data_IF_174022571827
#
_entry.id   IF_174022571827
#
_cell.length_a   1.000
_cell.length_b   1.000
_cell.length_c   1.000
_cell.angle_alpha   90.00
_cell.angle_beta   90.00
_cell.angle_gamma   90.00
#
_symmetry.space_group_name_H-M   'P 1'
#
loop_
_entity.id
_entity.type
_entity.pdbx_description
1 polymer ?
#
# COMPACT_ATOMS: atom_id res chain seq x y z
N UNK A 1 -30.80 16.42 6.66
CA UNK A 1 -30.48 15.33 6.08
C UNK A 1 -29.20 15.63 5.30
N UNK A 2 -28.41 15.64 6.50
CA UNK A 2 -26.97 15.69 6.06
C UNK A 2 -26.29 14.84 7.24
N UNK A 3 -26.75 13.21 7.10
CA UNK A 3 -25.63 12.16 7.47
C UNK A 3 -24.08 12.41 7.40
N UNK A 4 -23.56 12.98 8.66
CA UNK A 4 -22.18 12.58 9.35
C UNK A 4 -21.27 11.57 7.65
N UNK A 5 -20.47 12.34 7.34
CA UNK A 5 -19.43 12.51 6.06
C UNK A 5 -18.30 11.60 7.60
N UNK A 6 -18.12 10.38 7.62
CA UNK A 6 -17.01 9.64 8.43
C UNK A 6 -15.92 9.81 7.50
N UNK A 7 -14.94 10.07 7.96
CA UNK A 7 -13.83 9.72 7.29
C UNK A 7 -13.44 8.72 6.81
N UNK A 8 -13.05 8.33 5.38
CA UNK A 8 -12.58 7.37 4.67
C UNK A 8 -12.06 6.01 5.62
N UNK A 9 -11.00 6.53 6.59
CA UNK A 9 -10.08 5.43 6.92
C UNK A 9 -10.59 5.28 8.35
N UNK A 10 -11.99 6.47 8.89
CA UNK A 10 -12.88 5.61 10.02
C UNK A 10 -13.81 4.79 9.52
N UNK A 11 -14.42 4.85 8.01
CA UNK A 11 -15.39 3.41 7.62
C UNK A 11 -14.31 2.29 7.17
N UNK A 12 -13.09 2.37 7.20
CA UNK A 12 -12.34 1.34 6.52
C UNK A 12 -11.52 0.59 7.98
N UNK A 13 -11.33 1.56 8.80
CA UNK A 13 -10.42 0.99 10.23
C UNK A 13 -11.21 -0.17 10.70
N UNK A 14 -12.37 -0.05 11.15
CA UNK A 14 -13.53 -1.10 11.77
C UNK A 14 -13.53 -2.07 10.82
N UNK A 15 -13.55 -2.19 9.80
CA UNK A 15 -13.18 -3.33 8.80
C UNK A 15 -12.49 -4.15 8.70
N UNK A 16 -11.18 -3.46 9.33
CA UNK A 16 -9.77 -4.52 9.32
C UNK A 16 -9.18 -4.78 10.80
N UNK A 17 -9.92 -5.42 11.56
CA UNK A 17 -9.47 -5.94 12.57
C UNK A 17 -8.04 -6.30 12.78
N UNK A 18 -7.22 -6.12 13.53
CA UNK A 18 -5.67 -6.79 13.47
C UNK A 18 -5.37 -8.20 13.90
N UNK A 19 -6.25 -8.53 14.75
CA UNK A 19 -6.47 -10.07 15.09
C UNK A 19 -7.22 -10.96 14.60
N UNK A 20 -7.81 -10.81 12.87
CA UNK A 20 -8.71 -11.14 12.10
C UNK A 20 -7.56 -11.42 11.11
N UNK A 21 -7.45 -9.79 10.30
CA UNK A 21 -7.07 -10.19 9.41
C UNK A 21 -5.41 -9.87 9.30
N UNK A 22 -4.58 -11.16 8.56
CA UNK A 22 -3.05 -10.97 8.68
C UNK A 22 -2.94 -10.46 7.36
N UNK A 23 -1.78 -10.58 6.58
CA UNK A 23 -0.74 -9.93 5.24
C UNK A 23 -1.59 -10.79 4.53
N UNK A 24 -2.54 -10.21 3.56
CA UNK A 24 -2.67 -10.34 2.38
C UNK A 24 -4.19 -10.48 1.80
N UNK A 25 -4.74 -10.65 3.96
CA UNK A 25 -6.09 -11.00 3.62
C UNK A 25 -6.74 -9.81 3.60
N UNK A 26 -6.26 -8.65 3.70
CA UNK A 26 -7.46 -7.54 3.29
C UNK A 26 -7.71 -7.00 1.56
N UNK A 27 -8.57 -7.03 1.74
CA UNK A 27 -9.42 -6.84 0.18
C UNK A 27 -8.62 -5.53 -0.50
N UNK A 28 -7.31 -5.47 -1.50
CA UNK A 28 -7.06 -4.50 -1.80
C UNK A 28 -8.09 -3.17 -2.78
N UNK A 29 -7.60 -2.47 -1.99
CA UNK A 29 -9.06 -0.50 -2.18
C UNK A 29 -8.39 -0.70 -3.44
N UNK A 30 -9.63 -0.18 -3.95
CA UNK A 30 -9.93 0.95 -5.31
C UNK A 30 -10.27 2.19 -5.13
N UNK A 31 -10.62 2.90 -6.25
CA UNK A 31 -11.24 4.45 -6.45
C UNK A 31 -12.36 4.86 -5.63
N UNK A 32 -13.41 3.77 -5.40
CA UNK A 32 -14.42 4.00 -4.65
C UNK A 32 -14.22 3.41 -3.04
N UNK A 33 -13.11 2.92 -3.15
CA UNK A 33 -13.02 3.04 -1.08
C UNK A 33 -12.20 4.28 -0.87
N UNK A 34 -11.02 4.53 -2.04
CA UNK A 34 -10.36 5.36 -1.94
C UNK A 34 -10.34 7.02 -1.79
N UNK A 35 -11.85 7.13 -2.23
CA UNK A 35 -12.12 8.86 -2.71
C UNK A 35 -13.07 8.92 -0.84
N UNK A 36 -12.51 10.84 -0.86
CA UNK A 36 -12.89 11.49 0.58
C UNK A 36 -14.01 12.21 -0.39
N UNK A 37 -15.02 12.40 0.68
CA UNK A 37 -16.26 13.23 0.22
C UNK A 37 -15.37 14.69 0.15
N UNK A 38 -14.51 14.91 0.08
CA UNK A 38 -13.52 16.29 -0.56
C UNK A 38 -13.74 16.07 -1.76
N UNK A 39 -13.87 16.71 -3.11
CA UNK A 39 -13.79 16.72 -4.39
C UNK A 39 -12.13 16.88 -4.38
N UNK A 40 -11.72 15.60 -5.43
CA UNK A 40 -10.48 15.70 -5.59
C UNK A 40 -9.31 15.34 -4.86
N UNK A 41 -9.87 14.86 -3.35
CA UNK A 41 -9.01 14.45 -2.52
C UNK A 41 -8.88 13.10 -1.88
N UNK A 42 -8.26 12.24 -2.12
CA UNK A 42 -7.62 10.42 -1.88
C UNK A 42 -7.13 10.30 -1.01
N UNK A 43 -7.34 9.09 -0.49
CA UNK A 43 -6.63 9.00 0.25
C UNK A 43 -5.66 7.29 -0.33
N UNK A 44 -4.23 7.07 0.31
CA UNK A 44 -3.79 5.96 -0.35
C UNK A 44 -2.43 5.43 0.55
N UNK A 45 -1.89 4.40 0.77
CA UNK A 45 -0.76 4.30 1.31
C UNK A 45 -1.58 3.49 2.61
N UNK A 46 -0.98 3.47 3.83
CA UNK A 46 -1.24 2.86 5.44
C UNK A 46 -2.25 3.66 5.68
N UNK A 47 -2.74 4.75 5.48
CA UNK A 47 -3.72 5.59 5.71
C UNK A 47 -5.50 4.97 5.22
N UNK A 48 -5.35 4.12 4.22
CA UNK A 48 -6.02 3.30 3.75
C UNK A 48 -6.27 1.96 4.49
N UNK A 49 -5.26 1.61 5.07
CA UNK A 49 -5.35 0.31 5.36
C UNK A 49 -5.99 0.15 6.87
N UNK A 50 -6.03 0.97 7.36
CA UNK A 50 -7.06 0.82 8.97
C UNK A 50 -5.76 0.42 10.04
N UNK A 51 -6.27 -0.48 10.50
CA UNK A 51 -5.14 -0.93 12.13
C UNK A 51 -4.67 -1.95 11.60
N UNK A 52 -4.31 -2.97 10.69
CA UNK A 52 -3.63 -3.73 10.19
C UNK A 52 -1.88 -3.26 10.45
N UNK A 53 -1.34 -3.92 10.59
CA UNK A 53 -0.06 -3.46 11.57
C UNK A 53 1.32 -3.55 9.60
N UNK A 54 0.68 -4.35 8.71
CA UNK A 54 1.72 -4.47 7.93
C UNK A 54 1.19 -3.89 6.60
N UNK A 55 1.41 -3.10 5.98
CA UNK A 55 1.07 -2.74 4.77
C UNK A 55 1.93 -3.23 3.46
N UNK A 56 1.50 -3.79 2.42
CA UNK A 56 2.09 -4.34 1.23
C UNK A 56 2.28 -3.33 0.63
N UNK A 57 3.72 -2.96 0.10
CA UNK A 57 3.69 -2.78 -1.14
C UNK A 57 3.05 -2.57 -2.65
N UNK A 58 2.60 -4.04 -3.09
CA UNK A 58 1.91 -3.93 -3.98
C UNK A 58 0.59 -3.44 -3.81
N UNK A 59 -0.02 -3.96 -2.35
CA UNK A 59 -1.67 -3.00 -2.53
C UNK A 59 -1.24 -1.35 -2.59
N UNK A 60 0.07 -0.84 -2.12
CA UNK A 60 -0.07 0.67 -2.43
C UNK A 60 0.03 0.49 -4.05
N UNK A 61 0.94 0.18 -4.49
CA UNK A 61 0.95 0.08 -6.09
C UNK A 61 -0.53 -0.05 -6.85
N UNK A 62 -1.37 -1.14 -6.73
CA UNK A 62 -2.42 -1.31 -6.65
C UNK A 62 -3.82 -0.11 -6.39
N UNK A 63 -3.11 1.06 -5.04
CA UNK A 63 -4.38 1.96 -5.19
C UNK A 63 -4.02 2.67 -5.97
N UNK A 64 -2.28 3.18 -6.16
CA UNK A 64 -1.95 4.45 -7.05
C UNK A 64 -2.34 4.03 -8.20
N UNK A 65 -2.60 2.84 -8.69
CA UNK A 65 -2.57 2.53 -11.09
C UNK A 65 -4.60 2.79 -10.48
N UNK A 66 -5.15 2.35 -9.25
CA UNK A 66 -6.94 2.84 -9.46
C UNK A 66 -6.69 3.96 -9.66
N UNK A 67 -6.28 4.89 -8.61
CA UNK A 67 -6.31 6.35 -8.27
C UNK A 67 -5.90 7.05 -9.81
N UNK A 68 -4.89 6.54 -10.37
CA UNK A 68 -4.22 7.37 -11.09
C UNK A 68 -5.41 7.15 -12.53
N UNK A 69 -6.03 6.74 -12.99
CA UNK A 69 -6.66 5.66 -13.92
C UNK A 69 -7.95 6.78 -13.42
N UNK A 70 -8.62 6.95 -12.52
CA UNK A 70 -9.41 7.76 -12.46
C UNK A 70 -9.20 9.66 -12.61
N UNK A 71 -7.77 9.63 -12.25
CA UNK A 71 -7.12 11.12 -12.40
C UNK A 71 -7.04 11.43 -14.26
N UNK A 72 -7.08 10.29 -14.52
CA UNK A 72 -6.91 10.31 -16.33
C UNK A 72 -7.96 10.19 -16.86
N UNK A 73 -9.10 9.91 -16.11
CA UNK A 73 -10.75 10.02 -17.01
C UNK A 73 -10.67 8.79 -17.27
N UNK A 74 -10.39 7.81 -17.30
CA UNK A 74 -10.39 6.39 -17.30
C UNK A 74 -10.98 5.58 -16.17
N UNK A 75 -12.56 5.60 -15.67
CA UNK A 75 -13.57 5.00 -14.88
C UNK A 75 -13.35 3.89 -15.35
N UNK A 76 -13.50 3.21 -16.00
CA UNK A 76 -13.66 1.62 -16.36
C UNK A 76 -12.56 0.82 -15.74
N UNK A 77 -11.28 1.27 -16.06
CA UNK A 77 -9.98 1.30 -15.23
C UNK A 77 -9.73 1.26 -14.29
N UNK A 78 -10.41 2.41 -13.46
CA UNK A 78 -10.58 2.77 -11.93
C UNK A 78 -11.05 2.04 -11.02
N UNK A 79 -12.06 1.43 -11.79
CA UNK A 79 -13.12 0.79 -10.77
C UNK A 79 -12.51 -0.69 -10.97
N UNK A 80 -11.76 -0.79 -11.88
CA UNK A 80 -11.15 -2.22 -11.81
C UNK A 80 -10.05 -2.78 -10.24
N UNK A 81 -10.06 -3.52 -9.47
CA UNK A 81 -9.50 -3.88 -8.69
C UNK A 81 -8.39 -5.24 -9.22
N UNK A 82 -6.81 -4.74 -9.73
CA UNK A 82 -6.15 -6.56 -10.71
C UNK A 82 -5.51 -6.70 -9.89
N UNK A 83 -5.09 -6.36 -8.35
CA UNK A 83 -4.21 -6.83 -7.71
C UNK A 83 -4.91 -8.24 -6.87
N UNK A 84 -4.42 -9.72 -7.33
CA UNK A 84 -5.34 -10.80 -6.20
C UNK A 84 -3.53 -11.28 -5.49
N UNK A 85 -4.08 -10.95 -4.32
CA UNK A 85 -2.98 -11.34 -2.84
C UNK A 85 -3.24 -13.15 -2.76
N UNK A 86 -2.53 -13.53 -2.87
CA UNK A 86 -2.35 -14.58 -1.81
C UNK A 86 -2.68 -14.66 -0.51
N UNK A 87 -3.45 -15.40 -0.10
CA UNK A 87 -4.32 -15.48 1.16
C UNK A 87 -3.63 -16.37 2.23
N UNK A 88 -2.06 -16.40 2.17
CA UNK A 88 -1.54 -17.34 3.19
C UNK A 88 -1.00 -16.24 4.68
N UNK A 89 -1.33 -15.28 4.99
CA UNK A 89 -1.35 -14.41 5.58
C UNK A 89 -0.16 -13.89 6.71
N UNK A 90 0.81 -14.06 5.38
CA UNK A 90 2.57 -13.94 5.63
C UNK A 90 3.12 -13.06 4.57
N UNK A 91 3.79 -12.08 4.94
CA UNK A 91 4.23 -10.56 3.90
C UNK A 91 5.49 -11.05 3.38
N UNK A 92 5.93 -12.02 2.40
CA UNK A 92 6.82 -11.89 2.20
C UNK A 92 7.66 -10.14 1.95
N UNK A 93 8.76 -10.12 2.62
CA UNK A 93 9.20 -9.09 2.06
C UNK A 93 10.12 -9.28 0.97
N UNK A 94 10.33 -8.33 -0.24
CA UNK A 94 11.30 -9.08 -1.36
C UNK A 94 11.83 -10.00 -1.11
N UNK A 95 11.87 -10.62 -1.99
CA UNK A 95 12.47 -12.40 -2.42
C UNK A 95 11.96 -13.53 -1.13
N UNK A 96 12.47 -14.58 -2.21
CA UNK A 96 12.14 -16.14 -2.06
C UNK A 96 11.21 -16.29 -1.53
N UNK A 97 9.95 -16.60 -1.44
CA UNK A 97 8.97 -17.64 -1.40
C UNK A 97 8.50 -18.84 -2.14
N UNK A 98 9.11 -18.92 -3.41
CA UNK A 98 9.37 -19.32 -3.95
C UNK A 98 10.35 -20.76 -4.79
N UNK A 99 11.62 -20.72 -4.07
CA UNK A 99 12.81 -21.50 -4.26
C UNK A 99 12.95 -22.62 -3.20
N UNK A 100 12.49 -23.95 -3.67
CA UNK A 100 12.54 -24.98 -2.81
C UNK A 100 13.85 -25.55 -2.42
N UNK A 101 15.22 -24.69 -2.81
CA UNK A 101 16.43 -24.97 -2.66
C UNK A 101 16.86 -23.73 -1.67
N UNK A 102 15.98 -22.77 -1.19
CA UNK A 102 16.32 -21.75 -0.53
C UNK A 102 16.87 -22.21 1.15
N UNK A 103 17.63 -22.77 1.19
CA UNK A 103 18.21 -23.34 2.90
C UNK A 103 17.69 -22.00 3.42
N UNK A 104 16.91 -22.29 4.70
CA UNK A 104 16.14 -21.22 5.95
C UNK A 104 17.29 -21.09 6.78
N UNK A 105 18.32 -20.08 6.13
CA UNK A 105 19.39 -19.41 7.30
C UNK A 105 19.34 -17.91 7.59
N UNK A 106 17.91 -17.82 7.71
CA UNK A 106 17.20 -16.26 8.14
C UNK A 106 17.15 -16.16 9.54
N UNK A 107 18.64 -16.72 10.15
CA UNK A 107 18.94 -15.80 11.45
C UNK A 107 18.76 -15.02 11.72
N UNK A 108 18.16 -13.65 12.15
CA UNK A 108 18.08 -12.25 12.13
C UNK A 108 19.31 -11.82 13.09
N UNK A 109 20.37 -12.65 13.58
CA UNK A 109 21.66 -11.74 14.27
C UNK A 109 23.19 -11.84 13.44
N UNK A 110 22.75 -11.23 11.68
CA UNK A 110 23.86 -11.16 11.26
C UNK A 110 24.18 -9.84 11.20
N UNK A 111 25.41 -9.41 11.12
CA UNK A 111 25.87 -7.87 11.38
C UNK A 111 25.37 -7.29 9.82
N UNK A 112 24.57 -6.19 9.49
CA UNK A 112 24.51 -5.78 8.11
C UNK A 112 26.02 -5.05 7.59
N UNK A 113 26.15 -5.46 6.06
CA UNK A 113 27.16 -5.09 5.51
C UNK A 113 26.92 -3.33 5.77
N UNK A 114 28.13 -2.88 5.84
CA UNK A 114 28.15 -1.22 6.36
C UNK A 114 27.32 -0.50 4.70
N UNK A 115 26.40 0.32 5.04
CA UNK A 115 25.96 0.89 3.71
C UNK A 115 26.68 1.96 3.45
N UNK A 116 26.96 1.86 2.04
CA UNK A 116 27.54 3.10 1.19
C UNK A 116 26.83 4.19 1.07
N UNK A 117 26.98 5.38 1.88
CA UNK A 117 25.80 6.63 1.90
C UNK A 117 26.33 7.21 0.29
N UNK A 118 25.25 7.57 -0.18
CA UNK A 118 25.18 8.13 -1.29
C UNK A 118 24.60 9.62 -1.15
N UNK A 119 25.04 10.54 -1.24
CA UNK A 119 24.91 12.06 -1.02
C UNK A 119 24.40 12.57 -2.27
N UNK A 120 23.14 13.21 -2.42
CA UNK A 120 22.10 13.83 -3.19
C UNK A 120 22.51 15.36 -2.95
N UNK A 121 23.39 15.73 -3.94
CA UNK A 121 23.80 17.40 -3.93
C UNK A 121 22.89 18.34 -5.22
N UNK A 122 22.28 19.35 -4.57
CA UNK A 122 21.29 20.16 -5.18
C UNK A 122 22.24 20.31 -6.59
N UNK A 123 21.18 20.39 -7.61
CA UNK A 123 22.21 20.98 -8.52
C UNK A 123 22.12 22.55 -8.55
N UNK A 124 23.38 23.58 -9.00
CA UNK A 124 23.86 24.78 -8.84
C UNK A 124 23.00 25.68 -9.20
N UNK A 125 22.20 26.55 -8.77
CA UNK A 125 21.29 27.55 -9.31
C UNK A 125 21.73 28.98 -9.67
N UNK A 126 22.98 28.89 -10.32
CA UNK A 126 22.95 30.39 -10.95
C UNK A 126 22.34 31.17 -12.18
N UNK A 127 21.71 32.47 -11.79
CA UNK A 127 20.88 32.70 -12.82
C UNK A 127 21.69 33.11 -13.74
N UNK A 128 21.44 33.71 -15.09
CA UNK A 128 21.97 34.54 -15.97
C UNK A 128 21.58 35.65 -16.41
#
# INVERSE_FOLDING_TARGET
MRDHLVPLASALGPRIDPNVHSCGTVYPHGVHELTHPEPGFYLAGMNSYGRAPTFLAMTGYEQVRSLAAALAGDHESAERVELVLPETGVCGGAGVFDDPDASAESSCCRPAPAAELISLTPPDSRPS
#
